data_IF_927109730591
#
_entry.id   IF_927109730591
#
_cell.length_a   1.000
_cell.length_b   1.000
_cell.length_c   1.000
_cell.angle_alpha   90.00
_cell.angle_beta   90.00
_cell.angle_gamma   90.00
#
_symmetry.space_group_name_H-M   'P 1'
#
loop_
_entity.id
_entity.type
_entity.pdbx_description
1 polymer ?
#
# COMPACT_ATOMS: atom_id res chain seq x y z
N UNK A 1 6.98 2.27 16.30
CA UNK A 1 7.28 2.21 14.87
C UNK A 1 5.73 1.76 14.14
N UNK A 2 4.46 2.49 15.21
CA UNK A 2 3.37 2.27 15.06
C UNK A 2 2.52 2.57 14.04
N UNK A 3 2.82 4.01 13.91
CA UNK A 3 1.90 4.48 13.01
C UNK A 3 2.30 4.49 11.38
N UNK A 4 3.56 4.50 10.38
CA UNK A 4 4.02 4.28 9.63
C UNK A 4 4.22 2.46 9.29
N UNK A 5 3.92 1.82 9.63
CA UNK A 5 3.62 0.26 9.39
C UNK A 5 2.50 -0.26 9.62
N UNK A 6 1.51 -0.02 10.64
CA UNK A 6 0.44 -0.17 10.33
C UNK A 6 -0.49 -0.07 9.32
N UNK A 7 -0.70 1.45 9.49
CA UNK A 7 -1.53 1.60 8.34
C UNK A 7 -1.40 1.38 7.00
N UNK A 8 -0.08 0.81 6.51
CA UNK A 8 0.27 0.93 5.00
C UNK A 8 -0.19 -0.64 4.57
N UNK A 9 -0.39 -2.05 5.43
CA UNK A 9 -1.20 -2.74 5.39
C UNK A 9 -2.71 -3.43 5.76
N UNK A 10 -2.84 -1.69 6.13
CA UNK A 10 -4.35 -1.83 6.21
C UNK A 10 -5.63 -2.29 5.11
N UNK A 11 -4.80 -1.13 4.01
CA UNK A 11 -6.00 -1.14 3.17
C UNK A 11 -6.29 -2.57 1.75
N UNK A 12 -5.08 -3.65 2.16
CA UNK A 12 -5.52 -4.58 1.61
C UNK A 12 -6.12 -5.93 2.19
N UNK A 13 -7.16 -6.51 2.39
CA UNK A 13 -7.51 -7.81 2.63
C UNK A 13 -6.12 -8.82 2.60
N UNK A 14 -5.84 -9.47 3.36
CA UNK A 14 -4.97 -10.60 3.17
C UNK A 14 -5.13 -11.52 4.65
N UNK A 15 -5.85 -12.62 4.63
CA UNK A 15 -5.96 -13.46 5.75
C UNK A 15 -4.70 -13.47 6.91
N UNK A 16 -3.35 -13.45 6.39
CA UNK A 16 -2.51 -13.34 7.35
C UNK A 16 -1.30 -12.46 6.63
N UNK A 17 -0.94 -11.85 7.58
CA UNK A 17 -0.25 -10.38 7.62
C UNK A 17 0.59 -10.42 8.90
N UNK A 18 2.22 -10.31 8.61
CA UNK A 18 3.07 -10.01 10.16
C UNK A 18 3.66 -9.07 9.76
N UNK A 19 4.10 -7.69 10.27
CA UNK A 19 5.47 -7.25 10.01
C UNK A 19 5.71 -7.06 11.15
N UNK A 20 7.16 -6.54 11.00
CA UNK A 20 8.24 -6.69 11.97
C UNK A 20 9.13 -5.36 11.81
N UNK A 21 9.40 -4.91 12.42
CA UNK A 21 10.18 -3.69 12.43
C UNK A 21 11.18 -2.78 13.44
N UNK A 22 12.53 -1.95 13.04
CA UNK A 22 13.60 -2.15 13.88
C UNK A 22 13.84 -0.52 13.36
N UNK A 23 14.69 0.54 14.83
CA UNK A 23 14.61 1.37 15.01
C UNK A 23 16.01 0.89 14.79
N UNK A 24 17.17 1.14 13.99
CA UNK A 24 18.89 0.79 13.74
C UNK A 24 19.34 2.11 14.22
N UNK A 25 20.16 1.99 15.34
CA UNK A 25 20.92 3.47 15.77
C UNK A 25 22.53 3.34 14.62
N UNK A 26 22.68 4.36 13.86
CA UNK A 26 23.57 4.82 13.75
C UNK A 26 24.51 5.58 13.72
N UNK A 27 26.01 5.73 13.56
CA UNK A 27 26.72 7.13 13.63
C UNK A 27 26.50 8.45 12.58
N UNK A 28 25.29 8.20 11.84
CA UNK A 28 25.07 9.48 10.89
C UNK A 28 23.81 10.40 12.10
N UNK A 29 23.41 11.37 11.59
CA UNK A 29 22.94 12.60 12.04
C UNK A 29 21.39 11.74 12.28
N UNK A 30 20.82 11.88 13.19
CA UNK A 30 19.43 11.20 13.76
C UNK A 30 18.14 11.89 12.86
N UNK A 31 17.89 10.69 12.45
CA UNK A 31 16.52 11.03 11.69
C UNK A 31 15.57 11.73 12.28
N UNK A 32 14.76 12.59 11.50
CA UNK A 32 13.84 12.96 12.09
C UNK A 32 12.27 13.00 11.33
N UNK A 33 11.09 13.67 11.53
CA UNK A 33 9.96 13.47 11.07
C UNK A 33 9.81 13.85 9.66
N UNK A 34 9.43 13.60 8.72
CA UNK A 34 9.40 14.03 7.31
C UNK A 34 7.82 13.51 6.87
N UNK A 35 7.41 14.03 5.78
CA UNK A 35 5.89 14.38 5.58
C UNK A 35 5.63 12.44 4.83
N UNK A 36 4.50 12.58 5.94
CA UNK A 36 4.07 11.07 5.61
C UNK A 36 4.46 10.06 6.72
N UNK A 37 5.51 10.72 7.61
CA UNK A 37 5.83 9.42 8.99
C UNK A 37 6.19 8.94 8.66
N UNK A 38 7.13 8.03 7.77
CA UNK A 38 7.35 6.76 7.49
C UNK A 38 6.62 5.73 6.31
N UNK A 39 5.14 6.33 6.40
CA UNK A 39 4.36 5.96 5.58
C UNK A 39 4.79 5.64 3.96
N UNK A 40 5.02 6.61 3.63
CA UNK A 40 6.03 5.97 2.03
C UNK A 40 6.89 5.32 1.53
N UNK A 41 7.66 5.24 3.00
CA UNK A 41 8.73 3.99 2.64
C UNK A 41 8.33 2.61 2.66
N UNK A 42 7.46 2.65 3.26
CA UNK A 42 6.39 1.24 3.39
C UNK A 42 5.38 0.97 2.32
N UNK A 43 4.38 1.83 2.24
CA UNK A 43 3.68 1.70 1.36
C UNK A 43 4.38 1.22 -0.36
N UNK A 44 5.89 1.92 -0.91
CA UNK A 44 6.24 1.96 -1.61
C UNK A 44 6.81 0.50 -1.74
N UNK A 45 7.32 -0.43 -0.56
CA UNK A 45 7.63 -1.65 -0.87
C UNK A 45 6.46 -2.77 -0.97
N UNK A 46 5.40 -2.02 0.09
CA UNK A 46 3.89 -3.09 -0.24
C UNK A 46 3.70 -2.97 -1.96
N UNK A 47 3.29 -1.83 -2.47
CA UNK A 47 2.94 -1.10 -4.10
C UNK A 47 3.74 -1.77 -4.93
N UNK A 48 5.37 -2.02 -4.88
CA UNK A 48 6.29 -2.81 -5.09
C UNK A 48 5.99 -4.11 -5.48
N UNK A 49 5.80 -4.69 -4.30
CA UNK A 49 5.57 -6.16 -4.29
C UNK A 49 4.27 -6.37 -4.68
N UNK A 50 3.18 -5.57 -4.60
CA UNK A 50 1.79 -6.28 -5.20
C UNK A 50 2.04 -6.37 -7.01
N UNK A 51 3.08 -5.00 -7.08
CA UNK A 51 3.35 -5.09 -9.25
C UNK A 51 4.17 -6.20 -9.18
N UNK A 52 5.08 -6.96 -8.56
CA UNK A 52 5.73 -7.79 -8.92
C UNK A 52 4.76 -9.36 -9.09
N UNK A 53 3.97 -9.22 -7.93
CA UNK A 53 2.99 -10.72 -7.87
C UNK A 53 2.18 -10.48 -8.89
N UNK A 54 1.50 -9.37 -9.22
CA UNK A 54 0.78 -9.24 -10.76
C UNK A 54 1.79 -9.48 -11.35
N UNK A 55 2.98 -9.42 -11.72
CA UNK A 55 3.61 -10.25 -12.97
C UNK A 55 3.42 -11.42 -12.73
N UNK A 56 4.04 -12.38 -11.96
CA UNK A 56 4.66 -13.16 -11.63
C UNK A 56 3.01 -13.89 -11.95
N UNK A 57 2.10 -13.50 -11.31
CA UNK A 57 0.31 -14.48 -11.74
C UNK A 57 0.02 -14.33 -12.86
N UNK A 58 0.27 -13.25 -13.79
CA UNK A 58 0.12 -13.01 -15.24
C UNK A 58 -1.16 -12.47 -15.23
N UNK A 59 -1.66 -11.34 -13.83
CA UNK A 59 -2.49 -10.39 -13.98
C UNK A 59 -2.37 -8.73 -14.09
N UNK A 60 -3.46 -8.32 -14.39
CA UNK A 60 -2.52 -6.54 -14.49
C UNK A 60 -2.79 -6.41 -12.64
N UNK A 61 -1.52 -5.35 -12.67
CA UNK A 61 -1.36 -4.93 -11.34
C UNK A 61 -2.51 -4.22 -10.77
N UNK A 62 -3.73 -3.12 -11.52
CA UNK A 62 -5.26 -2.66 -11.21
C UNK A 62 -5.89 -4.19 -10.68
N UNK A 63 -5.48 -5.14 -11.20
CA UNK A 63 -6.93 -6.13 -11.21
C UNK A 63 -6.58 -6.59 -9.86
N UNK A 64 -5.31 -6.85 -9.43
CA UNK A 64 -4.26 -7.79 -8.04
C UNK A 64 -4.86 -6.78 -6.80
N UNK A 65 -5.05 -5.13 -7.21
CA UNK A 65 -5.27 -4.39 -6.28
C UNK A 65 -7.01 -4.66 -5.74
N UNK A 66 -7.65 -4.68 -7.17
CA UNK A 66 -9.27 -4.31 -7.11
C UNK A 66 -9.65 -5.54 -5.80
N UNK A 67 -8.92 -6.67 -6.05
CA UNK A 67 -9.68 -8.44 -6.05
C UNK A 67 -8.83 -8.53 -4.60
N UNK A 68 -7.89 -7.31 -4.11
CA UNK A 68 -7.59 -7.69 -2.32
C UNK A 68 -7.99 -6.30 -1.35
N UNK A 69 -7.84 -5.28 -2.38
CA UNK A 69 -8.45 -3.93 -1.81
C UNK A 69 -9.98 -4.10 -0.91
N UNK A 70 -10.06 -3.29 0.42
CA UNK A 70 -10.59 -3.37 1.63
C UNK A 70 -12.15 -2.72 0.80
N UNK A 71 -13.13 -2.88 0.98
CA UNK A 71 -14.53 -2.80 0.45
C UNK A 71 -15.58 -2.29 1.72
N UNK A 72 -16.83 -1.57 1.12
CA UNK A 72 -17.63 -1.16 2.53
C UNK A 72 -17.99 -2.28 3.02
N UNK A 73 -18.04 -2.69 4.39
CA UNK A 73 -18.38 -3.54 5.02
C UNK A 73 -17.14 -4.39 5.47
N UNK A 74 -16.06 -4.30 5.19
CA UNK A 74 -14.77 -4.96 5.79
C UNK A 74 -14.66 -4.36 6.99
N UNK A 75 -14.21 -5.71 8.23
CA UNK A 75 -13.61 -4.80 9.53
C UNK A 75 -12.26 -3.94 9.36
N UNK A 76 -11.97 -3.55 10.16
CA UNK A 76 -10.52 -2.56 9.78
C UNK A 76 -9.52 -3.76 10.79
N UNK A 77 -8.78 -4.49 9.95
CA UNK A 77 -8.03 -5.52 10.36
C UNK A 77 -6.38 -4.78 9.40
N UNK A 78 -5.52 -4.62 10.68
CA UNK A 78 -4.14 -4.28 10.33
C UNK A 78 -3.56 -5.26 10.39
N UNK A 79 -2.78 -6.26 11.53
CA UNK A 79 -1.82 -7.00 11.79
C UNK A 79 -2.52 -8.14 12.67
N UNK A 80 -3.76 -8.43 12.71
CA UNK A 80 -4.25 -9.75 13.79
C UNK A 80 -5.90 -9.52 13.66
N UNK A 81 -6.51 -9.81 15.10
CA UNK A 81 -7.80 -9.66 15.13
C UNK A 81 -8.57 -8.79 14.86
N UNK A 82 -10.12 -8.54 14.23
CA UNK A 82 -10.28 -7.22 14.18
C UNK A 82 -11.14 -6.50 15.30
N UNK A 83 -10.30 -6.56 16.62
CA UNK A 83 -11.13 -6.03 17.67
C UNK A 83 -10.20 -4.80 17.90
N UNK A 84 -10.82 -3.90 17.01
CA UNK A 84 -10.49 -2.24 16.90
C UNK A 84 -12.04 -1.64 17.07
N UNK A 85 -12.44 -0.39 17.95
CA UNK A 85 -13.46 0.34 17.89
C UNK A 85 -13.36 1.30 16.45
N UNK A 86 -12.39 0.76 15.24
CA UNK A 86 -12.18 1.51 14.30
C UNK A 86 -13.11 0.99 13.22
N UNK A 87 -13.79 1.89 12.43
CA UNK A 87 -14.30 1.29 10.69
C UNK A 87 -13.93 2.26 9.74
N UNK A 88 -14.02 1.54 8.97
CA UNK A 88 -14.09 2.30 7.47
C UNK A 88 -15.18 3.52 7.45
N UNK A 89 -15.24 4.81 7.98
CA UNK A 89 -16.22 5.55 7.73
C UNK A 89 -16.98 5.61 6.78
N UNK A 90 -15.76 6.04 5.47
CA UNK A 90 -16.28 6.37 4.48
C UNK A 90 -15.17 5.61 3.39
N UNK A 91 -15.58 5.41 2.25
CA UNK A 91 -14.41 4.19 1.39
C UNK A 91 -14.79 5.10 -0.45
N UNK A 92 -13.47 4.98 -0.60
CA UNK A 92 -13.51 5.77 -2.09
C UNK A 92 -12.43 4.90 -3.23
N UNK A 93 -11.81 3.50 -2.32
CA UNK A 93 -10.57 3.82 -3.14
C UNK A 93 -10.31 2.59 -4.48
N UNK A 94 -11.46 1.76 -4.55
CA UNK A 94 -11.86 0.90 -5.72
C UNK A 94 -12.46 2.17 -6.84
N UNK A 95 -12.71 3.02 -7.15
CA UNK A 95 -13.23 4.15 -7.76
C UNK A 95 -12.04 5.21 -7.80
N UNK A 96 -11.50 5.25 -7.09
CA UNK A 96 -9.86 5.78 -7.58
C UNK A 96 -8.77 4.88 -8.30
N UNK A 97 -8.78 3.82 -7.80
CA UNK A 97 -8.12 2.29 -8.64
C UNK A 97 -8.88 2.39 -10.54
N UNK A 98 -9.97 2.68 -10.81
CA UNK A 98 -10.54 2.60 -11.66
C UNK A 98 -10.27 3.71 -12.61
N UNK A 99 -10.42 4.97 -12.09
CA UNK A 99 -10.03 6.54 -12.78
C UNK A 99 -8.40 6.39 -12.81
N UNK A 100 -7.09 6.23 -11.87
CA UNK A 100 -6.13 5.66 -11.59
C UNK A 100 -6.04 5.06 -13.61
N UNK A 101 -6.48 3.70 -13.41
CA UNK A 101 -6.11 3.31 -14.57
C UNK A 101 -6.86 3.46 -15.67
N UNK A 102 -7.98 4.46 -16.04
CA UNK A 102 -8.19 4.85 -17.00
C UNK A 102 -7.65 6.04 -17.57
N UNK A 103 -7.02 7.16 -16.78
CA UNK A 103 -6.02 8.10 -16.84
C UNK A 103 -4.72 8.09 -17.40
N UNK A 104 -4.05 6.45 -16.90
CA UNK A 104 -3.13 5.80 -17.53
C UNK A 104 -2.79 5.00 -18.67
N UNK A 105 -4.12 4.79 -18.97
CA UNK A 105 -4.29 4.16 -20.43
C UNK A 105 -4.74 5.19 -21.55
N UNK A 106 -5.29 6.45 -21.22
CA UNK A 106 -5.48 7.71 -21.95
C UNK A 106 -4.26 8.28 -22.32
N UNK A 107 -3.48 8.23 -21.32
CA UNK A 107 -2.13 8.80 -21.22
C UNK A 107 -1.03 7.97 -21.43
N UNK A 108 -0.85 7.28 -22.53
CA UNK A 108 -0.42 6.40 -23.42
C UNK A 108 1.29 6.97 -23.89
N UNK A 109 2.24 7.63 -22.85
CA UNK A 109 3.42 8.62 -23.52
C UNK A 109 4.47 7.25 -22.49
N UNK A 110 5.37 6.97 -23.32
CA UNK A 110 5.66 6.10 -23.05
C UNK A 110 6.92 6.71 -21.46
N UNK A 111 7.14 6.08 -21.22
CA UNK A 111 8.21 6.66 -19.81
C UNK A 111 9.94 7.14 -20.73
N UNK A 112 9.98 8.41 -20.27
CA UNK A 112 11.14 8.46 -20.78
C UNK A 112 12.44 7.99 -20.31
N UNK A 113 13.19 7.28 -21.67
CA UNK A 113 14.24 6.61 -21.65
C UNK A 113 15.03 7.15 -20.52
N UNK A 114 15.18 5.96 -19.47
CA UNK A 114 16.44 6.46 -18.53
C UNK A 114 18.02 6.24 -18.91
N UNK A 115 18.67 7.11 -18.51
CA UNK A 115 20.26 6.61 -18.17
C UNK A 115 20.24 6.24 -16.99
N UNK A 116 20.76 5.05 -17.13
CA UNK A 116 20.50 3.67 -15.98
C UNK A 116 21.38 4.29 -14.68
#
# INVERSE_FOLDING_TARGET
>A
MYHGVHESVAVYRAPNKRVDAEAVYTNNPPSGAFRGYGLGQVVFAIESALDELARQVGISPFDLRRRNVVVPGDPFVVDGYPNTDLAFGSYGLDQCLDLAEQALAEDATPPPEGEG
#
